data_IF_623724410186
#
_entry.id   IF_623724410186
#
_cell.length_a   1.000
_cell.length_b   1.000
_cell.length_c   1.000
_cell.angle_alpha   90.00
_cell.angle_beta   90.00
_cell.angle_gamma   90.00
#
_symmetry.space_group_name_H-M   'P 1'
#
loop_
_entity.id
_entity.type
_entity.pdbx_description
1 polymer ?
#
# COMPACT_ATOMS: atom_id res chain seq x y z
N UNK A 1 -27.84 19.29 -7.84
CA UNK A 1 -28.67 20.06 -6.67
C UNK A 1 -28.54 21.78 -7.21
N UNK A 2 -28.09 22.45 -6.80
CA UNK A 2 -28.20 23.80 -7.29
C UNK A 2 -27.91 24.04 -8.55
N UNK A 3 -26.63 23.35 -9.28
CA UNK A 3 -26.71 23.71 -10.95
C UNK A 3 -27.45 23.28 -11.77
N UNK A 4 -27.42 21.38 -11.44
CA UNK A 4 -28.03 20.56 -11.93
C UNK A 4 -29.60 19.74 -11.65
N UNK A 5 -30.24 20.28 -10.27
CA UNK A 5 -31.07 20.05 -9.92
C UNK A 5 -31.35 17.93 -9.48
N UNK A 6 -30.34 17.45 -9.79
CA UNK A 6 -29.81 16.37 -9.82
C UNK A 6 -29.15 15.51 -8.66
N UNK A 7 -29.40 14.61 -7.85
CA UNK A 7 -28.22 13.81 -7.16
C UNK A 7 -27.93 12.85 -7.68
N UNK A 8 -27.80 12.43 -8.89
CA UNK A 8 -26.65 10.88 -9.85
C UNK A 8 -25.70 11.84 -9.11
N UNK A 9 -24.57 10.40 -9.00
CA UNK A 9 -23.19 10.80 -8.83
C UNK A 9 -22.27 11.04 -9.92
N UNK A 10 -23.00 10.62 -10.92
CA UNK A 10 -22.11 11.07 -12.14
C UNK A 10 -23.12 12.60 -13.17
N UNK A 11 -21.85 13.37 -13.83
CA UNK A 11 -22.34 14.46 -14.54
C UNK A 11 -22.32 15.34 -13.36
N UNK A 12 -21.23 15.69 -12.52
CA UNK A 12 -20.47 17.07 -12.21
C UNK A 12 -20.27 17.95 -13.10
N UNK A 13 -21.16 19.19 -13.64
CA UNK A 13 -20.54 19.66 -14.77
C UNK A 13 -19.88 21.44 -14.66
N UNK A 14 -19.56 21.35 -13.44
CA UNK A 14 -19.01 22.39 -13.05
C UNK A 14 -17.73 22.37 -12.13
N UNK A 15 -16.66 23.03 -12.47
CA UNK A 15 -15.18 22.82 -11.80
C UNK A 15 -15.18 22.91 -10.21
N UNK A 16 -15.92 23.90 -9.74
CA UNK A 16 -15.51 24.19 -8.28
C UNK A 16 -16.16 22.70 -7.35
N UNK A 17 -17.30 22.20 -7.66
CA UNK A 17 -17.93 20.98 -7.13
C UNK A 17 -17.03 19.63 -7.00
N UNK A 18 -16.07 19.66 -8.57
CA UNK A 18 -15.15 18.49 -8.56
C UNK A 18 -14.19 18.75 -7.70
N UNK A 19 -13.58 19.98 -7.92
CA UNK A 19 -12.34 20.34 -6.68
C UNK A 19 -12.33 20.09 -5.64
N UNK A 20 -13.43 21.04 -5.26
CA UNK A 20 -13.83 20.54 -3.50
C UNK A 20 -14.09 19.09 -3.27
N UNK A 21 -14.86 18.34 -3.97
CA UNK A 21 -15.02 16.71 -4.07
C UNK A 21 -13.68 15.95 -4.12
N UNK A 22 -12.95 16.13 -4.55
CA UNK A 22 -11.28 15.43 -5.22
C UNK A 22 -10.68 16.35 -3.95
N UNK A 23 -10.32 17.35 -3.45
CA UNK A 23 -9.31 17.43 -2.50
C UNK A 23 -10.13 16.56 -1.01
N UNK A 24 -11.51 16.52 -0.57
CA UNK A 24 -12.31 15.77 0.25
C UNK A 24 -11.68 14.74 0.74
N UNK A 25 -11.92 13.60 -0.80
CA UNK A 25 -11.17 12.48 -1.05
C UNK A 25 -9.78 12.56 -1.12
N UNK A 26 -9.17 13.32 -1.08
CA UNK A 26 -7.73 13.21 -1.10
C UNK A 26 -7.56 13.33 0.59
N UNK A 27 -7.97 14.34 0.90
CA UNK A 27 -7.60 14.17 3.04
C UNK A 27 -7.91 12.98 3.04
N UNK A 28 -9.30 12.18 2.76
CA UNK A 28 -9.95 10.92 3.57
C UNK A 28 -8.89 10.06 2.35
N UNK A 29 -8.11 9.55 1.81
CA UNK A 29 -7.23 8.59 1.77
C UNK A 29 -5.97 9.21 2.19
N UNK A 30 -5.54 10.03 2.70
CA UNK A 30 -4.59 10.42 2.89
C UNK A 30 -3.34 10.61 1.94
N UNK A 31 -3.72 11.40 0.71
CA UNK A 31 -2.82 11.68 -0.30
C UNK A 31 -2.19 12.76 0.16
N UNK A 32 -0.90 13.32 -0.32
CA UNK A 32 0.02 14.01 -0.61
C UNK A 32 -0.94 15.30 -1.19
N UNK A 33 -1.25 16.27 -0.21
CA UNK A 33 -0.02 17.30 0.82
C UNK A 33 -0.86 16.76 1.93
N UNK A 34 -2.37 15.81 1.95
CA UNK A 34 -2.94 15.70 3.10
C UNK A 34 -2.39 14.55 3.88
N UNK A 35 -1.71 14.19 3.99
CA UNK A 35 -0.68 12.54 4.62
C UNK A 35 -0.73 12.22 5.82
N UNK A 36 -0.41 13.84 6.32
CA UNK A 36 0.55 13.68 7.71
C UNK A 36 -0.45 13.28 9.01
N UNK A 37 -1.95 13.36 8.95
CA UNK A 37 -2.56 12.51 9.56
C UNK A 37 -2.72 11.64 10.15
N UNK A 38 -2.29 10.77 8.84
CA UNK A 38 -2.31 8.83 8.92
C UNK A 38 -1.06 8.20 9.50
N UNK A 39 0.15 8.56 9.31
CA UNK A 39 1.16 8.10 10.46
C UNK A 39 1.17 8.23 11.83
N UNK A 40 -0.21 9.75 12.20
CA UNK A 40 0.38 9.69 13.78
C UNK A 40 -0.77 8.97 14.17
N UNK A 41 -1.75 9.05 13.45
CA UNK A 41 -2.98 8.34 13.74
C UNK A 41 -2.73 7.00 14.00
N UNK A 42 -2.09 6.27 13.31
CA UNK A 42 -1.77 4.98 13.30
C UNK A 42 -0.93 4.47 14.03
N UNK A 43 -0.21 5.39 14.60
CA UNK A 43 0.61 5.16 15.80
C UNK A 43 -0.04 4.92 17.27
N UNK A 44 -0.80 5.75 17.24
CA UNK A 44 -1.59 5.39 18.35
C UNK A 44 -2.82 4.60 18.49
N UNK A 45 -3.18 3.98 17.56
CA UNK A 45 -4.23 2.71 17.51
C UNK A 45 -3.11 1.31 17.55
N UNK A 46 -4.39 0.57 18.04
CA UNK A 46 -3.84 -1.14 18.00
C UNK A 46 -3.54 -1.70 16.58
N UNK A 47 -3.27 -2.68 16.47
CA UNK A 47 -2.91 -3.35 15.61
C UNK A 47 -4.26 -3.79 14.47
N UNK A 48 -4.89 -4.33 14.86
CA UNK A 48 -6.47 -4.41 13.98
C UNK A 48 -6.97 -3.74 13.44
N UNK A 49 -7.40 -2.34 14.21
CA UNK A 49 -7.78 -0.83 14.01
C UNK A 49 -6.92 -0.20 12.99
N UNK A 50 -5.84 -0.40 12.54
CA UNK A 50 -4.60 -0.21 11.84
C UNK A 50 -4.78 -0.65 10.71
N UNK A 51 -4.77 -1.77 10.82
CA UNK A 51 -5.15 -2.88 9.79
C UNK A 51 -6.74 -2.28 8.77
N UNK A 52 -7.58 -2.29 9.49
CA UNK A 52 -8.80 -2.02 9.20
C UNK A 52 -9.19 -0.50 8.29
N UNK A 53 -7.89 0.56 9.05
CA UNK A 53 -7.92 1.89 8.28
C UNK A 53 -7.44 1.60 7.59
N UNK A 54 -6.31 1.24 6.95
CA UNK A 54 -5.35 0.85 5.96
C UNK A 54 -5.95 0.22 4.72
N UNK A 55 -6.54 -0.91 4.97
CA UNK A 55 -7.64 -1.75 4.29
C UNK A 55 -9.08 -0.91 3.49
N UNK A 56 -9.93 -1.40 4.89
CA UNK A 56 -11.19 -0.87 4.56
C UNK A 56 -11.95 0.10 4.50
N UNK A 57 -11.26 0.85 5.01
CA UNK A 57 -11.58 2.84 4.92
C UNK A 57 -10.65 3.30 3.47
N UNK A 58 -9.86 2.83 2.78
CA UNK A 58 -9.46 2.70 1.41
C UNK A 58 -10.66 2.73 0.58
N UNK A 59 -11.44 2.05 0.43
CA UNK A 59 -12.56 1.05 -0.05
C UNK A 59 -13.42 2.01 -1.11
N UNK A 60 -14.11 2.75 0.32
CA UNK A 60 -15.19 3.58 -0.29
C UNK A 60 -14.98 4.77 -1.20
N UNK A 61 -13.61 5.71 -0.19
CA UNK A 61 -13.30 6.83 -1.52
C UNK A 61 -12.65 6.44 -2.46
N UNK A 62 -11.70 5.53 -2.61
CA UNK A 62 -11.22 4.85 -3.85
C UNK A 62 -12.74 4.56 -4.80
N UNK A 63 -13.49 3.86 -5.01
CA UNK A 63 -14.84 3.45 -5.16
C UNK A 63 -15.72 4.57 -5.54
N UNK A 64 -15.57 5.60 -5.06
CA UNK A 64 -16.53 7.28 -5.71
C UNK A 64 -15.31 8.17 -6.68
N UNK A 65 -13.72 7.57 -6.50
CA UNK A 65 -12.90 8.38 -7.46
C UNK A 65 -13.02 7.67 -8.89
N UNK A 66 -13.35 6.69 -8.76
CA UNK A 66 -13.27 5.89 -9.88
C UNK A 66 -14.81 5.64 -10.43
N UNK A 67 -16.37 6.29 -9.86
CA UNK A 67 -17.18 6.49 -10.61
C UNK A 67 -16.88 8.15 -11.04
N UNK A 68 -15.93 9.07 -10.63
CA UNK A 68 -16.33 10.47 -10.90
C UNK A 68 -15.14 10.66 -12.41
N UNK A 69 -14.50 9.86 -12.21
CA UNK A 69 -12.94 9.10 -13.29
C UNK A 69 -13.40 10.60 -14.85
N UNK A 70 -14.44 10.39 -15.27
CA UNK A 70 -14.24 11.64 -16.35
C UNK A 70 -13.78 12.95 -16.24
N UNK A 71 -14.41 13.53 -15.05
CA UNK A 71 -14.55 14.79 -14.89
C UNK A 71 -13.34 15.47 -13.88
N UNK A 72 -12.44 14.60 -13.29
CA UNK A 72 -11.82 14.97 -12.74
C UNK A 72 -10.59 15.48 -13.31
N UNK A 73 -9.87 16.40 -12.62
CA UNK A 73 -8.59 17.40 -13.75
C UNK A 73 -7.65 16.28 -13.51
N UNK A 74 -6.81 15.93 -14.80
CA UNK A 74 -6.01 15.02 -14.69
C UNK A 74 -4.52 15.29 -14.40
N UNK A 75 -4.14 16.79 -14.49
CA UNK A 75 -3.00 17.56 -13.92
C UNK A 75 -3.12 17.71 -12.75
N UNK A 76 -4.11 18.13 -11.73
CA UNK A 76 -4.36 17.95 -10.34
C UNK A 76 -4.02 16.55 -9.54
N UNK A 77 -4.60 15.53 -10.46
CA UNK A 77 -4.34 14.30 -10.01
C UNK A 77 -2.77 13.50 -10.14
N UNK A 78 -2.74 13.91 -11.35
CA UNK A 78 -0.81 13.47 -11.64
C UNK A 78 0.07 14.13 -10.60
N UNK A 79 -0.31 15.58 -10.17
CA UNK A 79 0.57 16.35 -9.08
C UNK A 79 0.33 15.47 -7.35
N UNK A 80 -0.80 15.59 -7.33
CA UNK A 80 -1.34 14.51 -5.79
C UNK A 80 -0.58 13.29 -6.12
N UNK A 81 -0.71 12.31 -6.97
CA UNK A 81 -0.27 10.90 -6.85
C UNK A 81 1.32 11.12 -6.96
N UNK A 82 2.25 11.80 -7.52
CA UNK A 82 3.52 12.21 -8.13
C UNK A 82 4.13 12.48 -6.79
N UNK A 83 3.63 13.63 -5.97
CA UNK A 83 4.28 14.21 -4.50
C UNK A 83 3.91 12.96 -3.36
N UNK A 84 2.97 12.20 -4.15
CA UNK A 84 2.67 11.32 -2.40
C UNK A 84 3.50 9.86 -2.87
N UNK A 85 3.92 9.55 -4.02
CA UNK A 85 4.85 8.44 -4.19
C UNK A 85 6.45 8.74 -3.56
N UNK A 86 6.68 10.09 -3.98
CA UNK A 86 7.76 11.02 -3.26
C UNK A 86 8.05 10.99 -1.69
N UNK A 87 6.61 11.89 -1.04
CA UNK A 87 6.60 11.55 0.43
C UNK A 87 6.44 10.71 0.80
N UNK A 88 5.74 9.63 0.46
CA UNK A 88 5.71 8.37 1.00
C UNK A 88 6.88 7.38 1.13
N UNK A 89 7.39 7.87 -0.13
CA UNK A 89 9.19 7.34 -0.07
C UNK A 89 9.87 7.94 0.87
N UNK A 90 9.83 9.39 0.81
CA UNK A 90 11.17 9.61 2.03
C UNK A 90 10.73 9.60 3.49
N UNK A 91 8.79 10.22 3.63
CA UNK A 91 8.95 9.85 5.13
C UNK A 91 9.17 8.13 5.64
N UNK A 92 9.25 7.27 5.03
CA UNK A 92 9.17 6.02 5.71
C UNK A 92 10.90 5.64 5.65
N UNK A 93 11.56 6.52 5.44
CA UNK A 93 12.83 6.02 5.33
C UNK A 93 13.32 6.27 6.78
N UNK A 94 12.95 7.17 7.78
CA UNK A 94 13.36 7.32 9.15
C UNK A 94 12.62 7.04 10.45
N UNK A 95 11.69 6.29 9.50
CA UNK A 95 10.60 5.34 10.67
C UNK A 95 11.04 4.16 11.56
N UNK A 96 11.00 4.14 12.44
CA UNK A 96 11.63 3.00 13.58
C UNK A 96 10.64 1.95 13.68
N UNK A 97 8.90 2.68 13.82
CA UNK A 97 7.81 2.24 14.10
C UNK A 97 7.27 1.39 12.82
N UNK A 98 7.24 0.48 12.87
CA UNK A 98 6.40 -0.78 11.86
C UNK A 98 5.12 -0.01 11.31
N UNK A 99 4.60 0.43 12.15
CA UNK A 99 2.63 1.23 11.86
C UNK A 99 3.36 2.30 11.06
N UNK A 100 3.97 3.06 11.71
CA UNK A 100 4.46 4.08 10.59
C UNK A 100 5.59 3.83 9.16
N UNK A 101 5.68 2.98 9.25
CA UNK A 101 6.55 2.58 7.55
C UNK A 101 5.32 1.40 6.77
N UNK A 102 4.37 1.51 7.69
CA UNK A 102 2.95 0.60 6.79
C UNK A 102 1.94 2.01 6.19
N UNK A 103 2.12 2.76 7.34
CA UNK A 103 1.12 4.56 6.69
C UNK A 103 1.82 4.93 5.38
N UNK A 104 3.00 5.12 5.61
CA UNK A 104 4.08 5.81 4.65
C UNK A 104 3.87 4.52 3.11
N UNK A 105 4.23 3.33 3.31
CA UNK A 105 3.56 2.55 2.00
C UNK A 105 2.32 3.05 1.92
N UNK A 106 1.35 3.10 2.55
CA UNK A 106 -0.09 3.13 2.16
C UNK A 106 -0.21 4.58 1.13
N UNK A 107 0.49 5.71 1.57
CA UNK A 107 0.52 7.06 0.58
C UNK A 107 1.40 6.87 -0.45
N UNK A 108 2.17 5.80 -0.46
CA UNK A 108 3.18 5.54 -1.61
C UNK A 108 2.03 4.78 -2.50
N UNK A 109 1.90 3.92 -2.61
CA UNK A 109 0.95 3.02 -2.79
C UNK A 109 -0.37 3.52 -3.36
N UNK A 110 -0.89 4.44 -2.80
CA UNK A 110 -1.98 5.15 -3.52
C UNK A 110 -1.77 6.28 -4.67
N UNK A 111 -0.52 6.82 -4.33
CA UNK A 111 0.18 7.65 -5.25
C UNK A 111 -0.22 6.90 -6.60
N UNK A 112 0.62 5.23 -6.52
CA UNK A 112 0.29 5.21 -8.06
C UNK A 112 -1.16 4.88 -8.85
N UNK A 113 -1.98 4.70 -7.45
CA UNK A 113 -3.33 4.37 -7.74
C UNK A 113 -4.27 6.06 -8.63
N UNK A 114 -3.86 7.03 -8.06
CA UNK A 114 -4.00 8.09 -8.53
C UNK A 114 -3.91 8.43 -9.57
N UNK A 115 -2.42 7.97 -10.03
CA UNK A 115 -1.99 8.71 -11.67
C UNK A 115 -2.76 8.18 -12.46
N UNK A 116 -2.85 6.59 -12.57
CA UNK A 116 -3.67 5.74 -13.00
C UNK A 116 -5.02 5.81 -13.34
N UNK A 117 -5.83 6.55 -12.25
CA UNK A 117 -7.09 6.25 -12.58
C UNK A 117 -7.77 7.45 -13.31
N UNK A 118 -7.02 8.23 -14.34
CA UNK A 118 -7.37 9.23 -14.69
C UNK A 118 -7.11 8.67 -16.41
N UNK A 119 -5.97 7.31 -16.88
CA UNK A 119 -5.46 7.20 -17.91
C UNK A 119 -6.12 5.61 -18.18
N UNK A 120 -6.23 4.65 -17.32
CA UNK A 120 -7.09 3.07 -17.03
C UNK A 120 -7.46 2.87 -15.74
N UNK A 121 -9.18 3.10 -15.36
CA UNK A 121 -9.47 2.95 -14.26
C UNK A 121 -9.38 1.76 -13.66
N UNK A 122 -9.09 0.31 -14.63
CA UNK A 122 -9.12 -0.79 -14.39
C UNK A 122 -7.49 -1.19 -13.84
N UNK A 123 -6.72 -0.65 -14.29
CA UNK A 123 -5.55 -0.86 -13.71
C UNK A 123 -5.49 -0.44 -11.57
N UNK A 124 -6.75 0.84 -11.98
CA UNK A 124 -7.04 1.44 -10.60
C UNK A 124 -6.98 0.06 -9.29
N UNK A 125 -7.96 -0.90 -10.13
CA UNK A 125 -9.05 -1.61 -9.19
C UNK A 125 -7.94 -2.73 -9.05
N UNK A 126 -7.10 -3.06 -10.10
CA UNK A 126 -5.87 -4.27 -9.95
C UNK A 126 -5.07 -3.80 -8.57
N UNK A 127 -4.74 -2.52 -8.67
CA UNK A 127 -3.77 -2.39 -7.51
C UNK A 127 -4.11 -2.11 -6.31
N UNK A 128 -5.52 -2.03 -6.48
CA UNK A 128 -6.18 -1.65 -4.86
C UNK A 128 -6.22 -2.73 -4.50
N UNK A 129 -6.73 -3.94 -5.25
CA UNK A 129 -6.94 -5.03 -4.53
C UNK A 129 -5.69 -5.83 -4.15
N UNK A 130 -4.83 -5.51 -5.03
CA UNK A 130 -3.02 -6.14 -4.40
C UNK A 130 -2.67 -5.81 -3.68
N UNK A 131 -3.19 -4.62 -3.48
CA UNK A 131 -2.02 -3.86 -2.06
C UNK A 131 -3.10 -4.14 -0.67
N UNK A 132 -4.91 -4.26 -1.34
CA UNK A 132 -5.50 -4.60 0.41
C UNK A 132 -4.82 -6.24 0.70
N UNK A 133 -4.90 -7.27 -0.46
CA UNK A 133 -3.83 -8.67 0.16
C UNK A 133 -2.75 -7.93 0.56
N UNK A 134 -1.93 -7.44 0.54
CA UNK A 134 -0.46 -7.42 0.55
C UNK A 134 -0.62 -6.77 2.00
N UNK A 135 -1.15 -5.91 2.46
CA UNK A 135 -1.11 -4.91 3.39
C UNK A 135 -1.85 -5.96 4.32
N UNK A 136 -3.21 -6.78 4.27
CA UNK A 136 -4.24 -7.23 5.33
C UNK A 136 -2.63 -8.80 5.42
N UNK A 137 -2.05 -9.17 4.67
CA UNK A 137 -0.81 -10.35 4.88
C UNK A 137 -0.05 -9.66 5.66
N UNK A 138 0.48 -8.42 5.36
CA UNK A 138 1.60 -7.99 6.59
C UNK A 138 1.06 -7.86 8.14
N UNK A 139 -0.28 -7.02 8.12
CA UNK A 139 -0.57 -6.83 9.49
C UNK A 139 -1.32 -8.06 9.94
N UNK A 140 -1.28 -9.44 9.30
CA UNK A 140 -2.01 -10.49 9.91
C UNK A 140 -0.47 -11.11 10.72
N UNK A 141 0.76 -10.84 9.96
CA UNK A 141 2.15 -11.09 10.13
C UNK A 141 2.34 -10.82 11.08
N UNK A 142 2.57 -9.43 11.27
CA UNK A 142 2.66 -8.52 12.47
C UNK A 142 1.53 -9.09 14.16
N UNK A 143 0.34 -9.28 13.78
CA UNK A 143 -0.22 -9.29 15.01
C UNK A 143 0.09 -10.97 15.13
N UNK A 144 0.57 -11.91 14.38
CA UNK A 144 0.51 -13.09 15.38
C UNK A 144 2.08 -12.82 15.80
N UNK A 145 3.05 -12.13 15.72
CA UNK A 145 4.42 -11.58 16.16
C UNK A 145 4.41 -11.18 17.39
N UNK A 146 3.00 -10.10 17.60
CA UNK A 146 3.09 -9.11 18.25
C UNK A 146 3.88 -8.14 18.62
N UNK A 147 4.44 -7.79 17.29
CA UNK A 147 5.91 -6.89 17.10
C UNK A 147 5.77 -5.31 16.69
N UNK A 148 5.53 -4.30 17.26
CA UNK A 148 5.60 -2.65 16.88
C UNK A 148 6.43 -2.17 16.15
N UNK A 149 7.85 -2.74 16.63
CA UNK A 149 9.09 -1.98 16.61
C UNK A 149 9.98 -2.65 15.83
N UNK A 150 10.63 -2.01 15.19
CA UNK A 150 11.96 -2.53 14.10
C UNK A 150 13.22 -3.75 14.70
N UNK A 151 13.38 -3.41 16.11
CA UNK A 151 13.96 -4.18 17.43
C UNK A 151 13.56 -5.68 18.09
N UNK A 152 11.80 -4.94 18.31
CA UNK A 152 11.08 -6.27 18.67
C UNK A 152 10.78 -7.17 17.38
N UNK A 153 10.76 -6.63 16.07
CA UNK A 153 10.14 -7.71 15.24
C UNK A 153 11.79 -8.68 14.95
N UNK A 154 12.70 -7.93 14.67
CA UNK A 154 14.32 -8.16 14.82
C UNK A 154 14.26 -9.55 15.74
N UNK A 155 14.02 -9.82 16.99
CA UNK A 155 13.91 -10.41 18.52
C UNK A 155 12.42 -11.62 18.16
N UNK A 156 11.70 -11.53 17.39
CA UNK A 156 10.47 -12.55 16.96
C UNK A 156 10.87 -13.32 16.21
N UNK A 157 12.02 -13.84 15.69
CA UNK A 157 12.00 -15.19 14.53
C UNK A 157 12.21 -16.47 15.85
N UNK A 158 12.22 -16.48 16.94
CA UNK A 158 12.66 -17.49 18.00
C UNK A 158 10.93 -17.59 18.72
N UNK A 159 9.45 -16.69 18.03
CA UNK A 159 8.88 -16.89 18.11
C UNK A 159 7.85 -17.84 17.29
N UNK A 160 8.45 -17.78 16.42
CA UNK A 160 8.00 -18.28 14.74
C UNK A 160 8.90 -18.09 13.48
N UNK A 161 9.30 -19.11 13.43
CA UNK A 161 10.70 -19.41 12.53
C UNK A 161 10.25 -18.98 10.86
N UNK A 162 8.92 -19.95 11.01
CA UNK A 162 8.35 -20.43 9.55
C UNK A 162 8.18 -18.61 9.03
N UNK A 163 7.70 -18.05 9.85
CA UNK A 163 6.76 -16.60 9.53
C UNK A 163 7.97 -15.60 8.90
N UNK A 164 9.14 -15.57 9.20
CA UNK A 164 9.90 -14.29 8.90
C UNK A 164 10.84 -14.65 8.03
N UNK A 165 10.91 -15.73 7.30
CA UNK A 165 10.92 -16.05 5.48
C UNK A 165 9.60 -15.40 4.86
N UNK A 166 8.34 -15.93 5.54
CA UNK A 166 7.44 -15.67 4.51
C UNK A 166 7.28 -13.72 4.43
N UNK A 167 7.38 -13.14 5.65
CA UNK A 167 7.12 -11.81 5.51
C UNK A 167 8.24 -10.93 5.06
N UNK A 168 9.04 -11.33 4.67
CA UNK A 168 10.30 -11.17 3.65
C UNK A 168 10.03 -11.17 2.37
N UNK A 169 9.77 -12.19 1.66
CA UNK A 169 8.66 -12.14 0.45
C UNK A 169 7.77 -11.24 0.35
N UNK A 170 7.31 -11.22 1.17
CA UNK A 170 5.58 -10.31 1.40
C UNK A 170 6.04 -8.40 1.14
N UNK A 171 7.60 -8.31 2.30
CA UNK A 171 8.05 -6.88 1.99
C UNK A 171 8.82 -6.60 0.81
N UNK A 172 8.83 -7.61 0.20
CA UNK A 172 9.68 -7.49 -1.40
C UNK A 172 8.36 -7.37 -2.36
N UNK A 173 7.05 -8.26 -2.35
CA UNK A 173 5.87 -7.97 -2.81
C UNK A 173 5.33 -6.29 -2.54
N UNK A 174 5.39 -6.38 -1.19
CA UNK A 174 5.24 -4.48 -1.08
C UNK A 174 5.96 -3.38 -2.31
N UNK A 175 7.67 -3.93 -1.89
CA UNK A 175 8.33 -3.43 -2.62
C UNK A 175 8.52 -3.19 -4.41
N UNK A 176 7.66 -4.32 -4.51
CA UNK A 176 7.38 -4.14 -5.87
C UNK A 176 8.78 -4.87 -7.06
N UNK A 177 9.48 -6.12 -6.54
CA UNK A 177 10.56 -6.91 -6.87
C UNK A 177 9.68 -8.04 -8.44
N UNK A 178 10.30 -8.09 -9.44
CA UNK A 178 9.79 -9.19 -9.96
C UNK A 178 11.02 -10.48 -9.20
N UNK A 179 10.19 -11.44 -9.05
CA UNK A 179 9.44 -12.37 -9.55
C UNK A 179 7.33 -12.34 -8.60
N UNK A 180 7.41 -11.17 -7.77
CA UNK A 180 6.30 -11.16 -7.00
C UNK A 180 5.30 -10.49 -7.86
N UNK A 181 3.96 -10.68 -7.10
CA UNK A 181 2.81 -9.93 -7.67
C UNK A 181 2.49 -8.56 -7.59
N UNK A 182 3.24 -7.64 -6.33
CA UNK A 182 3.43 -6.24 -6.13
C UNK A 182 4.30 -5.44 -7.35
N UNK A 183 4.99 -6.46 -8.17
CA UNK A 183 5.58 -6.07 -9.59
C UNK A 183 4.91 -5.97 -10.54
N UNK A 184 3.73 -6.35 -10.50
CA UNK A 184 2.67 -6.06 -11.46
C UNK A 184 2.02 -5.41 -11.55
N UNK A 185 1.01 -4.42 -10.96
CA UNK A 185 0.85 -3.68 -11.00
C UNK A 185 2.02 -2.42 -11.29
N UNK A 186 2.94 -2.13 -10.51
CA UNK A 186 3.45 -1.07 -10.71
C UNK A 186 4.26 -1.03 -12.32
N UNK A 187 4.42 -1.95 -12.38
CA UNK A 187 4.83 -2.00 -14.49
C UNK A 187 4.08 -1.75 -15.31
N UNK A 188 2.39 -2.44 -15.03
CA UNK A 188 1.72 -2.19 -16.28
C UNK A 188 1.30 -0.53 -16.23
N UNK A 189 1.47 0.27 -14.97
CA UNK A 189 1.07 1.48 -14.96
C UNK A 189 2.72 2.45 -15.38
N UNK A 190 3.48 2.11 -15.41
CA UNK A 190 4.52 2.47 -16.22
C UNK A 190 3.99 2.37 -17.90
N UNK A 191 4.05 1.44 -18.11
CA UNK A 191 3.58 0.92 -19.12
C UNK A 191 2.44 2.20 -19.83
N UNK A 192 1.44 2.22 -19.23
CA UNK A 192 0.73 3.34 -19.67
C UNK A 192 1.22 4.42 -19.53
N UNK A 193 1.96 5.27 -18.87
CA UNK A 193 2.12 5.99 -18.63
C UNK A 193 3.22 6.69 -19.78
N UNK A 194 3.92 5.84 -20.67
CA UNK A 194 4.94 5.85 -21.36
C UNK A 194 3.88 6.27 -22.55
N UNK A 195 3.05 4.89 -22.83
CA UNK A 195 1.67 5.21 -23.95
C UNK A 195 1.14 6.77 -24.13
N UNK A 196 1.30 7.26 -22.83
CA UNK A 196 0.74 8.52 -23.01
C UNK A 196 1.75 9.58 -23.01
N UNK A 197 2.77 9.43 -23.53
CA UNK A 197 3.74 10.42 -23.91
C UNK A 197 3.98 10.97 -22.06
N UNK A 198 4.06 10.71 -20.86
CA UNK A 198 4.39 10.85 -19.71
C UNK A 198 5.72 10.41 -19.17
N UNK A 199 6.54 10.56 -20.25
CA UNK A 199 7.79 9.36 -19.78
C UNK A 199 8.53 10.32 -18.82
N UNK A 200 8.56 11.77 -18.59
CA UNK A 200 9.31 12.50 -17.17
C UNK A 200 8.19 12.21 -15.48
N UNK A 201 7.29 11.75 -15.65
CA UNK A 201 6.42 11.37 -14.58
C UNK A 201 6.62 10.03 -14.16
N UNK A 202 6.70 8.97 -15.26
CA UNK A 202 7.05 7.72 -15.11
C UNK A 202 8.83 7.17 -14.48
N UNK A 203 9.52 8.20 -14.79
CA UNK A 203 10.67 8.16 -14.60
C UNK A 203 11.00 8.62 -13.13
N UNK A 204 10.48 9.58 -13.02
CA UNK A 204 10.35 9.76 -11.79
C UNK A 204 9.71 9.05 -10.04
N UNK A 205 8.28 8.28 -11.14
CA UNK A 205 7.73 7.81 -10.38
C UNK A 205 8.26 6.50 -9.99
N UNK A 206 8.88 5.86 -11.01
CA UNK A 206 9.96 4.40 -11.10
C UNK A 206 11.27 4.63 -10.28
N UNK A 207 11.85 5.99 -10.23
CA UNK A 207 12.79 6.40 -9.08
C UNK A 207 12.34 6.29 -7.41
N UNK A 208 11.26 7.00 -7.26
CA UNK A 208 10.43 7.06 -5.61
C UNK A 208 10.23 5.66 -5.36
N UNK A 209 9.66 4.94 -6.22
CA UNK A 209 9.79 3.47 -5.34
C UNK A 209 10.81 3.11 -5.05
N UNK A 210 12.22 3.22 -5.85
CA UNK A 210 13.21 2.43 -5.30
C UNK A 210 13.41 2.85 -3.65
N UNK A 211 13.36 4.23 -3.20
CA UNK A 211 12.70 4.75 -2.05
C UNK A 211 11.99 3.82 -1.09
N UNK A 212 11.26 3.73 -1.86
CA UNK A 212 10.05 3.15 -0.93
C UNK A 212 10.60 1.45 -0.44
N UNK A 213 10.94 0.90 -1.48
CA UNK A 213 12.14 -0.46 -1.77
C UNK A 213 13.21 -0.78 -0.47
N UNK A 214 14.19 0.29 -0.43
CA UNK A 214 14.83 0.94 0.77
C UNK A 214 14.79 0.46 2.21
N UNK A 215 13.03 1.14 2.49
CA UNK A 215 12.92 0.75 3.88
C UNK A 215 12.31 -0.52 4.22
N UNK A 216 12.05 -1.56 3.04
CA UNK A 216 11.26 -2.51 3.16
C UNK A 216 12.44 -3.95 3.13
N UNK A 217 13.84 -3.45 2.09
CA UNK A 217 14.70 -4.12 2.27
C UNK A 217 15.48 -4.05 3.52
N UNK A 218 15.52 -2.66 4.38
CA UNK A 218 16.09 -2.66 5.73
C UNK A 218 15.26 -3.70 6.90
N UNK A 219 13.71 -3.50 6.33
CA UNK A 219 12.91 -4.35 7.69
C UNK A 219 13.34 -6.30 7.11
N UNK A 220 13.30 -6.40 6.02
CA UNK A 220 13.74 -7.71 5.66
C UNK A 220 14.97 -8.04 6.39
N UNK A 221 15.76 -7.27 6.20
CA UNK A 221 17.40 -7.58 6.86
C UNK A 221 17.47 -7.90 8.08
N UNK A 222 16.35 -6.62 9.16
CA UNK A 222 16.59 -6.95 10.09
C UNK A 222 15.77 -8.27 11.30
N UNK A 223 15.05 -8.48 10.06
CA UNK A 223 14.06 -9.59 10.82
C UNK A 223 14.11 -11.16 10.05
N UNK A 224 14.78 -11.09 8.92
CA UNK A 224 15.20 -12.98 8.30
C UNK A 224 16.91 -12.85 7.83
N UNK A 225 17.39 -12.00 7.63
CA UNK A 225 18.55 -12.49 6.65
C UNK A 225 19.56 -12.25 8.11
N UNK A 226 19.70 -11.67 9.30
CA UNK A 226 20.00 -11.24 10.59
C UNK A 226 19.81 -11.94 11.59
N UNK A 227 20.18 -12.77 12.76
CA UNK A 227 19.74 -12.96 14.00
C UNK A 227 20.02 -12.50 14.74
N UNK A 228 19.72 -11.22 15.62
CA UNK A 228 20.05 -10.37 16.58
C UNK A 228 19.99 -10.91 17.99
N UNK A 229 20.72 -11.11 18.89
CA UNK A 229 20.91 -11.31 20.29
C UNK A 229 19.20 -11.35 20.89
N UNK A 230 19.28 -12.45 21.33
CA UNK A 230 17.59 -13.08 21.64
C UNK A 230 17.48 -12.87 23.41
N UNK A 231 16.22 -12.21 24.45
CA UNK A 231 16.12 -12.12 25.16
C UNK A 231 15.89 -13.56 25.64
N UNK A 232 16.90 -14.24 27.30
CA UNK A 232 16.93 -15.59 27.65
C UNK A 232 15.00 -16.48 28.14
N UNK A 233 13.98 -15.12 28.25
CA UNK A 233 13.32 -15.40 28.56
C UNK A 233 12.37 -16.26 27.35
N UNK A 234 12.81 -16.11 25.95
CA UNK A 234 12.68 -16.39 24.97
C UNK A 234 12.20 -17.95 24.65
N UNK A 235 13.04 -18.25 25.67
CA UNK A 235 12.63 -19.83 25.29
C UNK A 235 11.22 -20.19 25.95
N UNK A 236 10.62 -19.60 26.92
CA UNK A 236 9.08 -19.67 27.05
C UNK A 236 8.02 -20.00 25.84
N UNK A 237 8.32 -19.25 24.61
CA UNK A 237 7.37 -19.05 23.79
C UNK A 237 7.47 -20.47 22.66
N UNK A 238 8.73 -20.87 22.97
CA UNK A 238 8.59 -22.39 22.42
C UNK A 238 7.54 -23.30 22.94
N UNK A 239 6.99 -23.70 23.89
CA UNK A 239 6.29 -24.28 24.59
C UNK A 239 4.93 -23.94 24.42
N UNK A 240 4.59 -22.66 23.96
CA UNK A 240 3.02 -21.76 23.92
C UNK A 240 2.75 -21.66 22.46
N UNK A 241 3.64 -21.90 21.36
CA UNK A 241 2.68 -22.09 19.47
C UNK A 241 1.77 -22.19 19.73
N UNK A 242 0.57 -21.65 20.06
CA UNK A 242 -0.80 -22.12 19.04
C UNK A 242 -0.84 -21.45 17.56
N UNK A 243 -0.98 -22.26 16.34
CA UNK A 243 -0.85 -21.52 15.24
C UNK A 243 -2.62 -20.59 15.00
N UNK A 244 -2.89 -19.77 14.94
CA UNK A 244 -3.79 -18.24 15.35
C UNK A 244 -4.48 -18.14 14.25
N UNK A 245 -3.63 -18.12 13.09
CA UNK A 245 -4.78 -18.18 11.87
C UNK A 245 -4.83 -18.49 10.41
N UNK A 246 -5.70 -19.48 9.98
CA UNK A 246 -5.76 -19.81 8.68
C UNK A 246 -6.28 -19.36 7.36
N UNK A 247 -6.12 -18.05 7.70
CA UNK A 247 -6.36 -16.63 6.92
C UNK A 247 -5.09 -16.37 6.02
N UNK A 248 -3.81 -16.50 7.02
CA UNK A 248 -2.34 -15.32 6.87
C UNK A 248 -2.00 -16.52 5.75
N UNK A 249 -2.12 -17.95 5.62
CA UNK A 249 -1.30 -18.46 4.22
C UNK A 249 -1.58 -17.96 3.09
N UNK A 250 -3.32 -17.95 3.14
CA UNK A 250 -3.97 -17.18 1.89
C UNK A 250 -3.59 -16.30 1.20
N UNK A 251 -3.67 -15.24 2.27
CA UNK A 251 -3.44 -13.74 2.17
C UNK A 251 -1.67 -13.53 1.77
N UNK A 252 -0.98 -15.09 2.24
CA UNK A 252 0.59 -14.61 1.89
C UNK A 252 0.69 -15.42 0.05
N UNK A 253 -0.06 -16.36 0.14
CA UNK A 253 -0.10 -16.84 -1.41
C UNK A 253 -0.37 -15.71 -2.52
N UNK A 254 -2.00 -15.43 -1.73
CA UNK A 254 -2.08 -14.12 -2.98
C UNK A 254 -1.21 -13.14 -3.20
N UNK A 255 -0.32 -12.75 -1.98
CA UNK A 255 0.24 -11.75 -2.16
C UNK A 255 1.87 -11.84 -2.92
N UNK A 256 2.03 -13.20 -3.45
CA UNK A 256 3.02 -13.27 -3.89
C UNK A 256 3.18 -13.85 -5.20
N UNK A 257 1.91 -14.61 -5.79
CA UNK A 257 2.06 -15.93 -6.44
C UNK A 257 1.12 -15.41 -8.06
N UNK A 258 0.97 -14.23 -8.04
CA UNK A 258 -0.02 -13.97 -9.04
C UNK A 258 0.33 -13.53 -10.12
N UNK A 259 1.52 -13.23 -10.20
CA UNK A 259 2.81 -12.62 -11.68
C UNK A 259 2.34 -13.91 -12.78
N UNK A 260 2.25 -15.34 -12.51
CA UNK A 260 2.36 -16.30 -13.74
C UNK A 260 0.29 -16.16 -14.42
N UNK A 261 -0.07 -15.11 -13.49
CA UNK A 261 -1.41 -15.27 -13.67
C UNK A 261 -2.27 -13.74 -14.77
N UNK A 262 -0.95 -13.17 -14.55
CA UNK A 262 -0.79 -11.93 -15.80
C UNK A 262 -1.61 -11.77 -16.89
N UNK A 263 -1.77 -12.68 -17.61
CA UNK A 263 -2.14 -12.70 -19.12
C UNK A 263 -3.86 -12.71 -19.10
N UNK A 264 -4.24 -13.51 -17.92
CA UNK A 264 -5.95 -14.06 -17.68
C UNK A 264 -6.24 -12.90 -17.02
N UNK A 265 -5.26 -12.17 -16.25
CA UNK A 265 -5.98 -10.58 -15.65
C UNK A 265 -5.90 -9.73 -16.76
N UNK A 266 -5.18 -9.28 -17.66
CA UNK A 266 -5.11 -8.44 -18.73
C UNK A 266 -6.48 -8.54 -19.53
N UNK A 267 -6.95 -10.04 -19.74
CA UNK A 267 -7.84 -10.21 -20.38
C UNK A 267 -9.20 -9.96 -19.89
N UNK A 268 -9.20 -9.74 -18.82
CA UNK A 268 -10.38 -9.11 -18.10
C UNK A 268 -10.24 -7.66 -17.36
N UNK A 269 -9.39 -7.12 -17.60
CA UNK A 269 -9.18 -5.74 -17.68
C UNK A 269 -9.42 -5.12 -19.25
#
# INVERSE_FOLDING_TARGET
>A
AWYTGEWTISCMQSTTPTLILTTALMIKLAIAPFHLWLPDVIQGLDLMTCMILLTWQKLAPMALLIQIEPELNPMLLTIFGTLSVILGGWGGLNQPQIRKIMAFSSTAHLGWMIVVLVLFPQLTILNLVLYLGMTAAMFLMILNLSSTNINKMATSWTKNSSLMPMMMIVLMSLGGLPPTSGFLPKWLILEELVKHNMILIASVMAVSALLSLFFYLRLAYTTSLTTPPTLQNSKLFWQTYKPNNKMTPVMVIFSTMLLPILPTLLNLL
#
